data_IF_917502863502
#
_entry.id   IF_917502863502
#
_cell.length_a   1.000
_cell.length_b   1.000
_cell.length_c   1.000
_cell.angle_alpha   90.00
_cell.angle_beta   90.00
_cell.angle_gamma   90.00
#
_symmetry.space_group_name_H-M   'P 1'
#
loop_
_entity.id
_entity.type
_entity.pdbx_description
1 polymer ?
#
# COMPACT_ATOMS: atom_id res chain seq x y z
N UNK A 1 -28.12 27.00 -54.49
CA UNK A 1 -27.39 26.09 -54.88
C UNK A 1 -26.22 25.98 -53.97
N UNK A 2 -25.80 25.41 -52.79
CA UNK A 2 -24.96 24.72 -51.92
C UNK A 2 -23.20 25.39 -52.57
N UNK A 3 -22.83 26.62 -51.65
CA UNK A 3 -21.38 26.75 -50.85
C UNK A 3 -21.33 25.80 -49.90
N UNK A 4 -20.54 24.45 -50.00
CA UNK A 4 -20.67 23.83 -48.15
C UNK A 4 -18.57 23.53 -48.23
N UNK A 5 -18.21 24.34 -47.47
CA UNK A 5 -17.11 24.24 -46.11
C UNK A 5 -15.96 23.52 -47.17
N UNK A 6 -14.71 23.93 -46.57
CA UNK A 6 -14.43 25.04 -45.65
C UNK A 6 -13.93 24.61 -43.81
N UNK A 7 -12.39 24.58 -43.97
CA UNK A 7 -11.57 23.82 -43.00
C UNK A 7 -12.14 23.88 -42.03
N UNK A 8 -12.83 23.02 -41.09
CA UNK A 8 -12.87 23.07 -39.60
C UNK A 8 -12.23 21.70 -38.26
N UNK A 9 -10.98 22.14 -39.04
CA UNK A 9 -9.49 21.64 -37.62
C UNK A 9 -10.08 22.76 -36.77
N UNK A 10 -11.30 22.46 -35.48
CA UNK A 10 -11.65 22.87 -34.67
C UNK A 10 -10.73 22.14 -33.73
N UNK A 11 -9.45 22.98 -33.19
CA UNK A 11 -9.18 22.73 -31.88
C UNK A 11 -10.24 22.62 -30.47
N UNK A 12 -10.40 21.46 -29.71
CA UNK A 12 -10.95 21.30 -28.66
C UNK A 12 -10.15 21.71 -27.93
N UNK A 13 -10.19 23.32 -26.56
CA UNK A 13 -9.94 23.20 -25.78
C UNK A 13 -9.66 22.42 -25.16
N UNK A 14 -8.61 21.11 -24.53
CA UNK A 14 -7.98 20.78 -23.70
C UNK A 14 -7.42 21.46 -22.40
N UNK A 15 -8.48 22.34 -22.16
CA UNK A 15 -8.66 22.99 -21.14
C UNK A 15 -8.63 22.00 -19.46
N UNK A 16 -7.83 21.03 -19.53
CA UNK A 16 -7.89 20.32 -18.30
C UNK A 16 -7.89 21.90 -16.90
N UNK A 17 -8.79 22.57 -16.29
CA UNK A 17 -8.10 23.18 -15.27
C UNK A 17 -7.27 22.30 -14.43
N UNK A 18 -5.85 23.43 -14.45
CA UNK A 18 -4.83 22.74 -13.59
C UNK A 18 -5.25 22.86 -11.64
N UNK A 19 -4.63 20.89 -11.33
CA UNK A 19 -5.23 20.86 -10.20
C UNK A 19 -4.64 22.10 -8.96
N UNK A 20 -5.51 22.55 -8.46
CA UNK A 20 -5.66 23.73 -7.70
C UNK A 20 -4.75 23.67 -6.66
N UNK A 21 -2.98 24.11 -6.60
CA UNK A 21 -2.52 24.06 -5.46
C UNK A 21 -2.94 23.63 -4.41
N UNK A 22 -3.76 24.68 -3.81
CA UNK A 22 -4.52 24.74 -2.70
C UNK A 22 -5.40 23.22 -2.20
N UNK A 23 -5.20 22.57 -3.28
CA UNK A 23 -6.20 20.77 -2.93
C UNK A 23 -6.15 19.95 -1.93
N UNK A 24 -4.58 20.32 -1.56
CA UNK A 24 -4.10 19.59 -0.15
C UNK A 24 -4.62 20.36 1.20
N UNK A 25 -4.54 21.45 0.87
CA UNK A 25 -4.61 22.54 2.47
C UNK A 25 -6.47 22.75 2.71
N UNK A 26 -7.64 22.06 2.02
CA UNK A 26 -8.85 22.06 2.30
C UNK A 26 -9.15 20.35 2.92
N UNK A 27 -8.19 19.86 3.24
CA UNK A 27 -8.73 18.71 4.61
C UNK A 27 -7.88 19.24 5.48
N UNK A 28 -8.30 19.81 6.25
CA UNK A 28 -8.77 20.02 7.54
C UNK A 28 -8.39 19.23 8.44
N UNK A 29 -7.90 18.32 9.41
CA UNK A 29 -8.40 16.99 9.92
C UNK A 29 -8.91 16.94 10.52
N UNK A 30 -9.52 16.22 10.58
CA UNK A 30 -10.40 15.35 12.00
C UNK A 30 -9.59 16.17 13.40
N UNK A 31 -10.53 16.83 14.41
CA UNK A 31 -10.47 16.96 15.46
C UNK A 31 -9.66 15.40 16.42
N UNK A 32 -8.28 15.92 16.93
CA UNK A 32 -7.91 15.06 17.71
C UNK A 32 -7.26 13.78 17.35
N UNK A 33 -5.71 13.54 17.66
CA UNK A 33 -5.06 13.65 18.87
C UNK A 33 -3.70 14.23 18.37
N UNK A 34 -3.67 15.66 19.58
CA UNK A 34 -2.42 16.16 19.82
C UNK A 34 -1.42 15.28 19.88
N UNK A 35 -0.29 15.40 19.12
CA UNK A 35 1.21 15.23 19.90
C UNK A 35 1.87 16.50 19.16
N UNK A 36 2.35 17.61 19.54
CA UNK A 36 3.07 18.75 18.89
C UNK A 36 4.47 17.99 18.36
N UNK A 37 4.31 17.92 17.02
CA UNK A 37 5.14 17.98 16.37
C UNK A 37 4.80 17.69 14.52
N UNK A 38 4.94 19.18 14.24
CA UNK A 38 4.50 19.62 13.17
C UNK A 38 4.33 18.13 12.25
N UNK A 39 3.91 17.23 11.09
CA UNK A 39 3.76 16.48 10.03
C UNK A 39 3.87 15.31 10.19
N UNK A 40 2.65 14.36 9.72
CA UNK A 40 3.24 12.93 9.13
C UNK A 40 3.78 11.93 10.42
N UNK A 41 3.58 11.69 11.80
CA UNK A 41 3.92 10.59 12.89
C UNK A 41 3.01 9.56 12.25
N UNK A 42 3.57 8.88 11.25
CA UNK A 42 2.98 7.34 11.26
C UNK A 42 3.08 6.47 12.40
N UNK A 43 1.63 6.05 12.74
CA UNK A 43 1.94 5.44 14.07
C UNK A 43 3.12 4.27 14.33
N UNK A 44 4.05 4.62 15.97
CA UNK A 44 5.18 3.60 15.74
C UNK A 44 4.92 1.80 15.02
N UNK A 45 3.87 1.69 14.68
CA UNK A 45 3.37 0.28 14.62
C UNK A 45 3.77 0.45 13.24
N UNK A 46 3.36 1.03 12.16
CA UNK A 46 3.56 1.29 10.74
C UNK A 46 4.92 1.21 10.57
N UNK A 47 5.76 1.76 11.19
CA UNK A 47 7.21 2.19 10.92
C UNK A 47 7.78 1.11 11.28
N UNK A 48 7.86 0.37 12.25
CA UNK A 48 8.08 -0.92 12.64
C UNK A 48 7.64 -2.01 11.89
N UNK A 49 6.54 -1.91 11.09
CA UNK A 49 6.06 -2.93 9.71
C UNK A 49 6.77 -2.34 8.70
N UNK A 50 7.05 -1.10 8.35
CA UNK A 50 8.03 -0.72 7.35
C UNK A 50 9.31 -1.69 7.51
N UNK A 51 10.01 -1.00 8.36
CA UNK A 51 11.29 -2.16 8.60
C UNK A 51 11.06 -3.84 8.47
N UNK A 52 10.44 -3.96 8.89
CA UNK A 52 9.59 -5.68 9.01
C UNK A 52 9.80 -5.83 7.49
N UNK A 53 9.12 -5.13 6.55
CA UNK A 53 8.94 -5.41 5.01
C UNK A 53 10.29 -5.28 4.33
N UNK A 54 10.97 -4.15 4.81
CA UNK A 54 12.68 -3.92 4.17
C UNK A 54 13.32 -5.18 4.46
N UNK A 55 13.32 -5.61 5.92
CA UNK A 55 14.08 -6.96 5.80
C UNK A 55 13.49 -8.03 5.55
N UNK A 56 12.47 -8.57 5.40
CA UNK A 56 11.56 -9.41 4.07
C UNK A 56 11.95 -9.19 2.90
N UNK A 57 12.13 -8.54 2.06
CA UNK A 57 12.43 -8.36 1.16
C UNK A 57 13.87 -8.61 0.87
N UNK A 58 14.98 -7.89 1.52
CA UNK A 58 16.26 -8.43 1.80
C UNK A 58 16.39 -9.68 1.87
N UNK A 59 15.80 -10.42 2.75
CA UNK A 59 15.96 -11.74 2.70
C UNK A 59 14.91 -13.17 2.18
N UNK A 60 14.43 -12.41 1.30
CA UNK A 60 13.73 -13.25 0.39
C UNK A 60 13.87 -14.33 -0.31
N UNK A 61 15.09 -14.12 -1.24
CA UNK A 61 15.79 -15.11 -2.04
C UNK A 61 16.09 -16.43 -1.03
N UNK A 62 17.05 -16.03 -0.31
CA UNK A 62 17.66 -16.89 0.90
C UNK A 62 17.13 -17.34 1.37
N UNK A 63 15.82 -17.53 2.00
CA UNK A 63 14.52 -18.19 2.84
C UNK A 63 13.67 -19.04 1.66
N UNK A 64 13.66 -18.40 0.47
CA UNK A 64 13.25 -19.38 -0.52
C UNK A 64 13.92 -20.81 -1.13
N UNK A 65 15.47 -20.61 -0.81
CA UNK A 65 16.40 -21.24 -1.50
C UNK A 65 16.35 -22.16 -0.75
N UNK A 66 16.94 -21.96 0.71
CA UNK A 66 16.64 -22.79 2.36
C UNK A 66 15.46 -23.63 2.45
N UNK A 67 13.91 -23.08 2.01
CA UNK A 67 12.86 -23.77 2.18
C UNK A 67 12.73 -24.51 1.04
N UNK A 68 13.51 -24.67 -0.09
CA UNK A 68 13.69 -25.58 -1.11
C UNK A 68 14.19 -26.59 -1.10
N UNK A 69 15.68 -26.01 -0.36
CA UNK A 69 16.43 -27.31 0.02
C UNK A 69 16.14 -28.34 1.52
N UNK A 70 15.73 -27.50 1.67
CA UNK A 70 14.63 -28.30 2.80
C UNK A 70 13.46 -29.05 2.93
N UNK A 71 12.94 -28.70 1.82
CA UNK A 71 11.64 -29.79 1.16
C UNK A 71 12.27 -30.87 0.63
N UNK A 72 12.89 -30.53 -0.35
CA UNK A 72 13.62 -31.48 -1.57
C UNK A 72 14.03 -32.99 -0.34
N UNK A 73 13.21 -34.14 -1.03
CA UNK A 73 13.80 -35.52 -0.49
C UNK A 73 14.62 -35.78 -0.76
N UNK A 74 15.01 -35.56 -2.67
CA UNK A 74 16.08 -36.32 -3.31
C UNK A 74 17.98 -35.30 -2.75
N UNK A 75 17.72 -34.68 -1.96
CA UNK A 75 18.89 -34.27 -0.95
C UNK A 75 19.22 -34.99 -0.53
N UNK A 76 20.83 -35.45 0.17
CA UNK A 76 20.85 -35.91 1.76
C UNK A 76 20.82 -35.34 2.56
N UNK A 77 20.56 -36.33 3.79
CA UNK A 77 19.80 -35.68 5.13
C UNK A 77 20.77 -34.07 5.64
N UNK A 78 22.10 -34.77 5.16
CA UNK A 78 22.86 -33.58 6.06
C UNK A 78 23.16 -32.06 5.06
N UNK A 79 22.97 -32.41 4.05
CA UNK A 79 22.65 -30.86 3.34
C UNK A 79 20.82 -30.08 4.01
N UNK A 80 20.33 -31.24 3.77
CA UNK A 80 19.08 -30.59 4.42
C UNK A 80 18.87 -30.12 5.91
N UNK A 81 20.18 -30.44 6.16
CA UNK A 81 20.07 -29.94 8.05
C UNK A 81 20.72 -28.85 8.01
N UNK A 82 21.91 -28.83 7.15
CA UNK A 82 22.26 -27.29 6.93
C UNK A 82 21.68 -26.24 6.36
N UNK A 83 20.50 -26.79 5.58
CA UNK A 83 19.70 -25.41 5.08
C UNK A 83 18.89 -25.33 6.28
N UNK A 84 18.39 -26.41 6.75
CA UNK A 84 17.25 -25.70 8.05
C UNK A 84 17.95 -25.11 9.21
N UNK A 85 19.29 -25.29 9.68
CA UNK A 85 19.80 -24.43 10.45
C UNK A 85 20.29 -23.23 9.87
N UNK A 86 20.90 -23.07 8.67
CA UNK A 86 20.85 -21.69 7.91
C UNK A 86 19.26 -20.90 8.16
N UNK A 87 18.35 -21.75 7.70
CA UNK A 87 17.04 -20.96 7.84
C UNK A 87 16.50 -20.39 9.31
N UNK A 88 17.09 -21.47 10.29
CA UNK A 88 16.80 -20.97 11.78
C UNK A 88 17.83 -19.59 12.20
N UNK A 89 19.46 -19.61 11.56
CA UNK A 89 19.98 -18.55 11.69
C UNK A 89 19.36 -17.40 11.29
N UNK A 90 18.84 -17.01 10.46
CA UNK A 90 17.99 -15.93 9.68
C UNK A 90 17.28 -14.98 10.69
N UNK A 91 16.97 -13.58 10.87
CA UNK A 91 16.51 -13.00 11.51
C UNK A 91 15.16 -13.18 11.79
N UNK A 92 14.64 -13.41 12.83
CA UNK A 92 12.74 -13.47 12.92
C UNK A 92 11.50 -12.88 12.18
N UNK A 93 11.94 -11.45 12.12
CA UNK A 93 11.25 -10.17 11.71
C UNK A 93 11.45 -10.33 10.48
N UNK A 94 12.01 -11.29 9.20
CA UNK A 94 12.07 -10.98 8.31
C UNK A 94 11.37 -11.59 7.33
N UNK A 95 10.75 -13.19 8.47
CA UNK A 95 9.61 -13.62 7.83
C UNK A 95 8.13 -13.58 7.60
N UNK A 96 8.15 -13.49 5.88
CA UNK A 96 6.88 -12.86 5.06
C UNK A 96 5.74 -12.93 6.49
N UNK A 97 5.67 -13.95 7.40
CA UNK A 97 4.23 -14.32 8.04
C UNK A 97 3.96 -13.38 9.48
N UNK A 98 5.48 -12.40 9.18
CA UNK A 98 5.44 -11.29 10.65
C UNK A 98 4.40 -10.18 9.87
N UNK A 99 4.29 -9.78 8.53
CA UNK A 99 3.90 -8.78 7.80
C UNK A 99 2.38 -8.41 7.91
N UNK A 100 1.90 -7.44 8.79
CA UNK A 100 0.23 -6.98 8.23
C UNK A 100 0.17 -5.82 7.50
N UNK A 101 -1.09 -6.23 6.86
CA UNK A 101 -1.52 -4.99 6.21
C UNK A 101 -2.05 -4.25 7.45
N UNK A 102 -1.11 -2.71 6.89
CA UNK A 102 -1.73 -1.69 8.05
C UNK A 102 -2.63 -0.49 7.11
N UNK A 103 -3.65 0.43 7.65
CA UNK A 103 -3.88 1.44 6.97
C UNK A 103 -2.73 2.88 7.29
N UNK A 104 -2.64 3.32 5.59
CA UNK A 104 -1.49 4.13 5.57
C UNK A 104 -1.79 5.55 6.00
N UNK A 105 -2.80 5.60 6.53
CA UNK A 105 -3.48 7.15 7.08
C UNK A 105 -3.78 7.29 8.47
N UNK A 106 -4.16 5.87 8.94
CA UNK A 106 -4.40 5.54 10.84
C UNK A 106 -3.42 5.30 11.13
N UNK A 107 -2.79 3.56 10.92
CA UNK A 107 -1.90 2.69 11.59
C UNK A 107 -3.01 1.28 11.70
N UNK A 108 -3.87 1.57 11.10
CA UNK A 108 -5.28 0.35 11.98
C UNK A 108 -4.58 -0.95 11.28
N UNK A 109 -4.36 -1.74 12.13
CA UNK A 109 -4.03 -3.11 11.89
C UNK A 109 -4.93 -3.91 11.31
N UNK A 110 -6.46 -3.82 11.32
CA UNK A 110 -7.75 -4.62 11.06
C UNK A 110 -8.81 -3.66 10.30
N UNK A 111 -9.74 -4.70 9.96
CA UNK A 111 -10.28 -3.94 8.16
C UNK A 111 -10.07 -3.47 7.14
N UNK A 112 -8.89 -3.52 6.91
CA UNK A 112 -7.82 -2.77 5.56
C UNK A 112 -8.19 -3.41 4.37
N UNK A 113 -8.88 -2.64 3.75
CA UNK A 113 -8.61 -3.04 1.83
C UNK A 113 -7.36 -3.23 1.26
N UNK A 114 -7.22 -4.22 1.03
CA UNK A 114 -6.01 -4.48 0.28
C UNK A 114 -5.88 -3.41 -1.01
N UNK A 115 -6.63 -3.09 -2.02
CA UNK A 115 -6.52 -2.53 -2.89
C UNK A 115 -6.11 -0.84 -2.58
N UNK A 116 -6.75 -0.34 -1.65
CA UNK A 116 -6.79 1.08 -1.37
C UNK A 116 -5.86 1.28 -0.59
N UNK A 117 -5.62 0.10 0.51
CA UNK A 117 -4.31 0.44 1.56
C UNK A 117 -5.10 1.25 2.79
N UNK A 118 -6.24 1.02 3.14
CA UNK A 118 -7.37 2.19 3.61
C UNK A 118 -7.82 1.29 4.67
N UNK A 119 -8.05 1.47 5.93
CA UNK A 119 -8.80 1.05 7.17
C UNK A 119 -10.43 1.21 6.37
N UNK A 120 -11.21 0.29 6.71
CA UNK A 120 -12.57 0.45 6.60
C UNK A 120 -13.38 2.00 6.88
N UNK A 121 -12.83 2.83 8.28
CA UNK A 121 -13.77 3.87 8.63
C UNK A 121 -13.04 4.74 7.37
N UNK A 122 -11.17 5.29 7.12
CA UNK A 122 -11.23 6.42 5.97
C UNK A 122 -11.44 5.84 4.82
N UNK A 123 -11.98 4.65 4.32
CA UNK A 123 -12.55 4.39 3.31
C UNK A 123 -14.33 5.06 3.33
N UNK A 124 -15.15 4.73 3.95
CA UNK A 124 -16.33 5.20 4.05
C UNK A 124 -16.11 6.56 3.92
N UNK A 125 -15.41 7.58 4.80
CA UNK A 125 -15.28 8.52 4.56
C UNK A 125 -14.67 9.39 3.82
N UNK A 126 -13.98 8.60 3.20
CA UNK A 126 -13.52 9.20 2.05
C UNK A 126 -14.19 9.08 0.25
N UNK A 127 -15.13 7.59 1.04
CA UNK A 127 -16.38 7.42 -0.07
C UNK A 127 -17.48 8.40 -0.30
N UNK A 128 -17.77 8.79 1.45
CA UNK A 128 -18.84 9.42 1.13
C UNK A 128 -18.42 11.47 0.70
N UNK A 129 -16.93 11.51 0.70
CA UNK A 129 -16.91 12.68 0.52
C UNK A 129 -16.49 12.63 -0.88
N UNK A 130 -17.11 11.65 -1.71
CA UNK A 130 -16.58 11.20 -3.37
C UNK A 130 -15.20 11.41 -3.39
N UNK A 131 -14.23 11.65 -3.02
CA UNK A 131 -12.92 11.23 -2.90
C UNK A 131 -12.23 10.01 -3.76
N UNK A 132 -12.86 9.05 -3.53
CA UNK A 132 -12.31 7.50 -4.71
C UNK A 132 -13.13 7.51 -5.58
N UNK A 133 -12.49 7.57 -6.96
CA UNK A 133 -12.75 6.83 -7.75
C UNK A 133 -13.78 5.82 -7.86
N UNK A 134 -14.53 6.09 -9.04
CA UNK A 134 -15.41 4.62 -9.37
C UNK A 134 -15.96 3.93 -7.88
N UNK A 135 -16.51 4.45 -6.61
CA UNK A 135 -16.39 4.38 -5.28
C UNK A 135 -18.40 4.65 -5.35
N UNK A 136 -19.11 3.99 -5.67
CA UNK A 136 -20.79 4.25 -5.25
C UNK A 136 -21.32 3.96 -4.29
N UNK A 137 -22.32 4.23 -3.86
CA UNK A 137 -23.09 4.12 -2.43
C UNK A 137 -24.04 2.56 -3.57
N UNK A 138 -23.94 1.47 -3.18
CA UNK A 138 -24.96 0.24 -3.94
C UNK A 138 -26.52 0.39 -3.26
N UNK A 139 -27.11 0.12 -4.63
CA UNK A 139 -28.48 0.27 -4.32
C UNK A 139 -28.95 -0.77 -5.42
N UNK A 140 -29.70 -1.67 -4.14
CA UNK A 140 -30.22 -2.87 -4.87
C UNK A 140 -31.89 -3.28 -4.31
#
# INVERSE_FOLDING_TARGET
MFKLFGNFLGKLPLQSPAPNPNFISQFHPFRGYSTGVGAFVGDKRNILDYHRRQLAAKHELRRKLYKAMWRDTDLPSSEREKARYKLSKLPRNSAFNRLRNRCIFTGRPRAVYEKFRMSRIVFRELASKGELLGVKKASW
#
